data_IF_023421836293
#
_entry.id   IF_023421836293
#
_cell.length_a   1.000
_cell.length_b   1.000
_cell.length_c   1.000
_cell.angle_alpha   90.00
_cell.angle_beta   90.00
_cell.angle_gamma   90.00
#
_symmetry.space_group_name_H-M   'P 1'
#
loop_
_entity.id
_entity.type
_entity.pdbx_description
1 polymer ?
#
# COMPACT_ATOMS: atom_id res chain seq x y z
N UNK A 1 -15.97 -27.83 -10.09
CA UNK A 1 -15.92 -26.72 -8.46
C UNK A 1 -14.17 -25.96 -9.38
N UNK A 2 -14.18 -24.86 -9.51
CA UNK A 2 -13.27 -24.09 -9.88
C UNK A 2 -12.27 -23.83 -8.40
N UNK A 3 -11.01 -24.30 -9.07
CA UNK A 3 -10.29 -24.27 -7.64
C UNK A 3 -9.83 -22.49 -7.56
N UNK A 4 -10.34 -22.18 -6.44
CA UNK A 4 -9.78 -20.37 -5.84
C UNK A 4 -8.29 -20.24 -5.42
N UNK A 5 -7.61 -20.24 -6.19
CA UNK A 5 -6.10 -19.64 -5.76
C UNK A 5 -6.50 -19.23 -4.71
N UNK A 6 -5.77 -20.20 -3.39
CA UNK A 6 -5.37 -19.34 -2.15
C UNK A 6 -4.00 -18.57 -2.39
N UNK A 7 -4.32 -16.93 -2.13
CA UNK A 7 -3.31 -16.14 -2.13
C UNK A 7 -2.04 -16.34 -1.30
N UNK A 8 -1.57 -17.35 -0.88
CA UNK A 8 -0.68 -17.75 0.26
C UNK A 8 -0.02 -16.59 0.60
N UNK A 9 0.71 -15.93 -0.90
CA UNK A 9 1.66 -14.41 0.22
C UNK A 9 0.57 -13.49 1.03
N UNK A 10 -0.49 -13.46 0.44
CA UNK A 10 -1.45 -12.50 1.69
C UNK A 10 -1.63 -13.02 2.90
N UNK A 11 -1.54 -14.27 3.32
CA UNK A 11 -2.01 -15.09 4.48
C UNK A 11 -1.83 -14.38 5.55
N UNK A 12 -1.09 -14.21 5.57
CA UNK A 12 -0.74 -13.19 6.96
C UNK A 12 -0.72 -11.64 7.14
N UNK A 13 -1.66 -11.16 6.03
CA UNK A 13 -1.78 -9.85 6.41
C UNK A 13 -3.94 -9.85 6.82
N UNK A 14 -3.52 -9.06 8.01
CA UNK A 14 -4.90 -9.68 8.63
C UNK A 14 -5.83 -8.59 8.70
N UNK A 15 -5.64 -7.59 7.52
CA UNK A 15 -6.58 -6.22 7.12
C UNK A 15 -6.46 -5.75 5.64
N UNK A 16 -7.31 -6.03 4.72
CA UNK A 16 -6.50 -5.30 3.46
C UNK A 16 -7.74 -4.52 3.10
N UNK A 17 -7.45 -3.43 2.94
CA UNK A 17 -8.20 -1.81 2.83
C UNK A 17 -7.85 -1.11 1.52
N UNK A 18 -8.98 -1.46 0.61
CA UNK A 18 -9.09 -1.14 -0.59
C UNK A 18 -9.27 0.77 -1.01
N UNK A 19 -8.52 1.15 -1.29
CA UNK A 19 -8.44 3.25 -1.55
C UNK A 19 -8.93 3.04 -2.68
N UNK A 20 -10.58 3.37 -3.32
CA UNK A 20 -10.28 3.49 -5.13
C UNK A 20 -11.23 4.81 -5.50
N UNK A 21 -10.47 5.41 -6.48
CA UNK A 21 -11.27 7.28 -7.12
C UNK A 21 -12.16 6.64 -8.14
N UNK A 22 -13.03 7.34 -8.80
CA UNK A 22 -13.30 7.57 -9.93
C UNK A 22 -13.47 8.37 -10.85
N UNK A 23 -12.00 9.29 -10.37
CA UNK A 23 -11.55 10.17 -11.39
C UNK A 23 -9.88 10.29 -10.67
N UNK A 24 -9.06 11.25 -11.74
CA UNK A 24 -7.44 11.20 -11.14
C UNK A 24 -7.68 12.42 -10.26
N UNK A 25 -6.73 12.85 -9.70
CA UNK A 25 -6.27 14.47 -9.52
C UNK A 25 -7.32 14.15 -8.08
N UNK A 26 -8.06 13.59 -7.29
CA UNK A 26 -8.80 13.39 -6.08
C UNK A 26 -8.52 13.43 -4.93
N UNK A 27 -6.99 12.85 -5.08
CA UNK A 27 -6.17 12.73 -3.58
C UNK A 27 -6.18 11.29 -3.14
N UNK A 28 -6.56 10.46 -3.96
CA UNK A 28 -6.68 9.15 -3.74
C UNK A 28 -5.39 8.47 -2.73
N UNK A 29 -4.23 9.14 -3.63
CA UNK A 29 -2.51 8.87 -3.13
C UNK A 29 -2.40 9.07 -1.73
N UNK A 30 -2.64 10.47 -1.63
CA UNK A 30 -2.41 11.71 -0.82
C UNK A 30 -3.06 10.72 0.46
N UNK A 31 -4.57 10.55 0.72
CA UNK A 31 -5.44 9.75 1.54
C UNK A 31 -4.44 8.63 1.87
N UNK A 32 -4.60 7.74 0.94
CA UNK A 32 -3.68 6.31 1.19
C UNK A 32 -2.79 6.58 2.21
N UNK A 33 -1.81 7.53 1.57
CA UNK A 33 -0.35 7.68 2.57
C UNK A 33 -0.51 8.32 4.20
N UNK A 34 -2.22 8.77 4.38
CA UNK A 34 -2.02 9.62 5.57
C UNK A 34 -2.58 8.16 6.67
N UNK A 35 -3.43 7.57 6.01
CA UNK A 35 -4.48 6.24 6.34
C UNK A 35 -3.03 5.23 6.98
N UNK A 36 -2.35 5.09 6.01
CA UNK A 36 -0.76 4.32 6.28
C UNK A 36 -0.08 4.89 7.35
N UNK A 37 0.41 6.09 7.52
CA UNK A 37 1.05 6.98 8.15
C UNK A 37 0.02 6.93 9.77
N UNK A 38 -1.20 7.38 9.97
CA UNK A 38 -1.99 6.75 11.08
C UNK A 38 -1.78 5.38 11.89
N UNK A 39 -1.82 4.47 11.35
CA UNK A 39 -2.05 3.14 11.17
C UNK A 39 -0.52 2.78 11.81
N UNK A 40 1.01 3.34 11.32
CA UNK A 40 1.85 2.91 11.86
C UNK A 40 2.48 3.68 13.05
N UNK A 41 1.51 5.25 13.33
CA UNK A 41 2.40 5.49 14.34
C UNK A 41 1.27 4.77 15.64
N UNK A 42 -0.08 4.42 15.08
CA UNK A 42 -0.88 2.97 16.06
C UNK A 42 0.17 2.12 16.54
N UNK A 43 1.21 2.03 15.95
CA UNK A 43 2.24 1.12 15.91
C UNK A 43 1.49 -0.61 15.11
N UNK A 44 0.85 -0.28 14.54
CA UNK A 44 0.57 -1.07 13.57
C UNK A 44 1.54 -1.54 12.55
N UNK A 45 1.66 -2.64 11.69
CA UNK A 45 2.87 -3.35 10.71
C UNK A 45 1.53 -2.92 9.08
N UNK A 46 2.05 -1.99 8.45
CA UNK A 46 1.12 -1.43 7.27
C UNK A 46 2.25 -1.69 6.19
N UNK A 47 1.30 -2.15 4.85
CA UNK A 47 2.19 -2.13 3.77
C UNK A 47 1.45 -1.74 2.64
N UNK A 48 1.95 -0.46 1.78
CA UNK A 48 1.25 0.10 0.66
C UNK A 48 1.45 -0.74 -0.51
N UNK A 49 0.38 -1.41 -1.05
CA UNK A 49 0.56 -1.51 -2.61
C UNK A 49 -0.12 -0.60 -3.66
N UNK A 50 0.89 -0.01 -4.38
CA UNK A 50 0.37 0.65 -5.49
C UNK A 50 0.22 0.16 -6.55
N UNK A 51 -0.98 0.49 -6.94
CA UNK A 51 -1.62 -0.90 -8.24
C UNK A 51 -1.79 0.60 -9.85
N UNK A 52 -1.64 2.47 -9.21
CA UNK A 52 -2.14 3.09 -9.53
C UNK A 52 -0.78 3.84 -10.98
N UNK A 53 -0.98 3.39 -11.98
CA UNK A 53 -0.12 4.16 -13.44
C UNK A 53 -0.43 5.18 -13.47
N UNK A 54 -1.39 5.91 -13.57
CA UNK A 54 -1.32 7.10 -13.80
C UNK A 54 -0.83 8.74 -13.13
N UNK A 55 -0.85 8.50 -11.47
CA UNK A 55 -0.47 9.48 -10.86
C UNK A 55 0.91 9.49 -10.64
N UNK A 56 1.11 10.57 -9.69
CA UNK A 56 2.63 10.24 -8.72
C UNK A 56 2.53 9.29 -8.10
N UNK A 57 3.36 8.75 -7.81
CA UNK A 57 3.81 7.23 -7.44
C UNK A 57 3.70 7.59 -6.04
N UNK A 58 2.87 6.38 -5.09
CA UNK A 58 3.30 6.63 -3.48
C UNK A 58 5.00 6.91 -3.31
N UNK A 59 5.94 6.24 -4.16
CA UNK A 59 7.39 5.87 -3.44
C UNK A 59 7.71 7.71 -3.77
N UNK A 60 7.29 8.49 -4.61
CA UNK A 60 6.97 9.55 -4.63
C UNK A 60 6.48 10.54 -4.22
N UNK A 61 6.12 10.46 -3.57
CA UNK A 61 5.25 11.24 -2.68
C UNK A 61 5.82 11.45 -0.80
N UNK A 62 6.51 10.10 -0.86
CA UNK A 62 7.07 9.88 0.42
C UNK A 62 8.79 10.14 0.20
N UNK A 63 9.25 10.71 -1.18
CA UNK A 63 10.44 11.18 -1.36
C UNK A 63 11.42 9.74 -0.84
N UNK A 64 10.89 8.62 -1.48
CA UNK A 64 11.57 7.59 -1.47
C UNK A 64 12.00 6.56 -2.92
N UNK A 65 12.23 7.98 -3.79
CA UNK A 65 12.67 8.08 -5.63
C UNK A 65 13.85 6.84 -5.39
N UNK A 66 15.04 7.33 -4.89
CA UNK A 66 16.00 6.93 -4.52
C UNK A 66 16.41 5.40 -3.64
N UNK A 67 15.37 5.28 -2.88
CA UNK A 67 15.22 3.70 -2.13
C UNK A 67 15.26 2.87 -2.81
N UNK A 68 16.32 1.57 -2.58
CA UNK A 68 16.24 0.13 -3.02
C UNK A 68 15.16 -0.61 -2.59
N UNK A 69 14.65 -1.15 -3.66
CA UNK A 69 13.13 -2.45 -3.12
C UNK A 69 13.91 -3.22 -2.17
N UNK A 70 13.49 -3.42 -1.09
CA UNK A 70 13.61 -4.01 0.53
C UNK A 70 12.89 -5.11 0.06
N UNK A 71 12.55 -6.01 0.19
CA UNK A 71 11.79 -7.26 0.26
C UNK A 71 11.85 -7.35 1.95
N UNK A 72 10.66 -7.18 2.65
CA UNK A 72 10.68 -7.22 3.83
C UNK A 72 9.55 -8.09 4.01
N UNK A 73 9.10 -9.78 4.68
CA UNK A 73 7.74 -10.54 5.46
C UNK A 73 7.35 -9.45 5.98
N UNK A 74 7.63 -8.58 6.95
CA UNK A 74 7.26 -7.86 8.24
C UNK A 74 6.14 -6.42 7.91
N UNK A 75 6.15 -6.36 6.65
CA UNK A 75 5.60 -4.72 6.16
C UNK A 75 6.51 -3.64 6.47
N UNK A 76 6.94 -2.60 6.01
CA UNK A 76 7.68 -1.81 6.42
C UNK A 76 6.85 -0.48 5.74
N UNK A 77 6.79 1.03 6.67
CA UNK A 77 6.54 1.92 6.28
C UNK A 77 7.86 2.89 5.76
N UNK A 78 8.83 2.02 5.58
CA UNK A 78 10.45 2.69 5.08
C UNK A 78 10.69 1.21 5.04
#
# INVERSE_FOLDING_TARGET
MSQVQEFSQLSRVKHIVLILSGKGGVGKSSVTIQVAMGLKQLGKRVGILDIDLCGPSIPKMLGLEDYKIHQSSSGSLF
#
